data_IF_838000234791
#
_entry.id   IF_838000234791
#
_cell.length_a   1.000
_cell.length_b   1.000
_cell.length_c   1.000
_cell.angle_alpha   90.00
_cell.angle_beta   90.00
_cell.angle_gamma   90.00
#
_symmetry.space_group_name_H-M   'P 1'
#
loop_
_entity.id
_entity.type
_entity.pdbx_description
1 polymer ?
#
# COMPACT_ATOMS: atom_id res chain seq x y z
N UNK A 1 -1.40 -22.36 -18.78
CA UNK A 1 -0.55 -22.46 -17.66
C UNK A 1 0.27 -23.38 -17.16
N UNK A 2 1.10 -24.33 -17.67
CA UNK A 2 1.70 -25.31 -16.68
C UNK A 2 2.46 -25.39 -15.51
N UNK A 3 1.12 -25.83 -14.61
CA UNK A 3 1.61 -26.16 -12.66
C UNK A 3 3.49 -26.33 -12.93
N UNK A 4 3.93 -25.26 -11.89
CA UNK A 4 5.46 -25.55 -11.78
C UNK A 4 6.12 -24.46 -11.09
N UNK A 5 7.38 -24.27 -10.43
CA UNK A 5 8.08 -22.96 -10.22
C UNK A 5 8.76 -22.51 -11.65
N UNK A 6 8.21 -21.44 -12.19
CA UNK A 6 8.88 -20.86 -13.24
C UNK A 6 10.66 -21.46 -13.12
N UNK A 7 11.73 -21.77 -14.21
CA UNK A 7 13.09 -22.36 -14.74
C UNK A 7 13.72 -20.54 -13.60
N UNK A 8 15.02 -20.67 -13.28
CA UNK A 8 15.33 -19.70 -12.75
C UNK A 8 16.25 -18.54 -13.96
N UNK A 9 16.17 -19.32 -14.81
CA UNK A 9 16.77 -17.95 -16.41
C UNK A 9 15.64 -17.70 -16.68
N UNK A 10 14.13 -17.76 -16.88
CA UNK A 10 12.96 -16.79 -17.33
C UNK A 10 12.82 -15.72 -16.21
N UNK A 11 12.89 -15.97 -14.99
CA UNK A 11 12.91 -14.90 -13.73
C UNK A 11 13.92 -14.16 -13.41
N UNK A 12 15.29 -14.79 -13.81
CA UNK A 12 16.28 -14.06 -13.19
C UNK A 12 16.33 -12.78 -14.19
N UNK A 13 15.90 -11.13 -14.73
CA UNK A 13 15.80 -10.30 -15.27
C UNK A 13 14.74 -9.66 -14.36
N UNK A 14 13.59 -10.15 -13.95
CA UNK A 14 12.68 -9.86 -12.90
C UNK A 14 13.09 -9.51 -11.97
N UNK A 15 13.70 -10.81 -11.66
CA UNK A 15 14.53 -10.71 -10.17
C UNK A 15 15.76 -9.49 -9.89
N UNK A 16 16.12 -9.74 -11.32
CA UNK A 16 17.24 -8.36 -10.71
C UNK A 16 16.87 -6.83 -11.06
N UNK A 17 16.13 -7.00 -11.65
CA UNK A 17 15.15 -5.68 -11.47
C UNK A 17 14.66 -5.42 -10.37
N UNK A 18 13.90 -6.38 -9.22
CA UNK A 18 13.48 -5.99 -8.24
C UNK A 18 14.64 -6.01 -7.12
N UNK A 19 16.04 -6.53 -6.87
CA UNK A 19 16.76 -6.14 -6.48
C UNK A 19 17.58 -4.68 -6.63
N UNK A 20 17.89 -4.62 -7.52
CA UNK A 20 18.16 -3.02 -7.83
C UNK A 20 17.52 -2.05 -7.32
N UNK A 21 15.74 -1.97 -7.61
CA UNK A 21 14.88 -1.65 -6.62
C UNK A 21 15.11 -1.37 -5.35
N UNK A 22 15.45 -2.54 -5.05
CA UNK A 22 15.81 -2.45 -3.51
C UNK A 22 16.84 -1.76 -2.89
N UNK A 23 18.23 -2.48 -3.55
CA UNK A 23 19.08 -1.47 -3.56
C UNK A 23 19.19 0.12 -3.43
N UNK A 24 18.60 0.94 -4.79
CA UNK A 24 18.09 1.77 -4.67
C UNK A 24 17.24 2.54 -3.51
N UNK A 25 16.43 1.70 -3.20
CA UNK A 25 15.69 2.35 -1.92
C UNK A 25 16.40 2.16 -0.86
N UNK A 26 17.58 1.57 -0.58
CA UNK A 26 18.39 1.26 0.23
C UNK A 26 19.36 2.61 0.66
N UNK A 27 20.00 2.53 -0.58
CA UNK A 27 20.79 3.97 -0.72
C UNK A 27 20.13 5.15 0.21
N UNK A 28 19.04 5.58 -0.96
CA UNK A 28 18.23 6.67 -0.49
C UNK A 28 17.37 7.11 0.49
N UNK A 29 17.70 5.61 1.63
CA UNK A 29 16.78 5.95 2.55
C UNK A 29 18.09 6.56 3.62
N UNK A 30 19.32 5.86 3.45
CA UNK A 30 20.44 5.90 3.92
C UNK A 30 20.27 7.39 3.99
N UNK A 31 20.49 8.43 2.71
CA UNK A 31 20.64 9.62 2.49
C UNK A 31 19.34 10.55 3.00
N UNK A 32 18.38 9.55 3.03
CA UNK A 32 17.31 10.57 3.98
C UNK A 32 17.63 10.81 5.49
N UNK A 33 18.00 9.16 5.68
CA UNK A 33 18.20 9.25 7.68
C UNK A 33 19.11 10.45 7.70
N UNK A 34 20.48 10.69 7.21
CA UNK A 34 21.45 11.66 7.26
C UNK A 34 21.00 13.13 7.35
N UNK A 35 19.84 13.58 6.44
CA UNK A 35 19.06 14.60 5.83
C UNK A 35 18.32 14.69 7.19
N UNK A 36 17.93 13.73 7.72
CA UNK A 36 17.13 14.16 9.01
C UNK A 36 17.87 14.31 10.37
N UNK A 37 19.07 13.64 10.23
CA UNK A 37 19.74 13.71 11.53
C UNK A 37 20.13 15.25 11.95
N UNK A 38 19.85 15.89 12.94
CA UNK A 38 20.14 17.00 13.71
C UNK A 38 19.16 17.80 12.55
N UNK A 39 18.15 17.66 12.12
CA UNK A 39 16.97 18.41 11.68
C UNK A 39 15.28 18.51 12.48
N UNK A 40 14.89 19.44 12.85
CA UNK A 40 13.99 19.40 13.74
C UNK A 40 12.52 20.00 13.28
N UNK A 41 12.57 20.09 11.69
CA UNK A 41 11.30 20.04 11.28
C UNK A 41 11.37 19.80 9.23
N UNK A 42 10.10 19.07 8.40
CA UNK A 42 10.61 18.73 7.40
C UNK A 42 11.55 19.57 6.34
N UNK A 43 10.75 21.14 6.46
CA UNK A 43 11.63 22.11 5.44
C UNK A 43 13.32 21.64 5.43
N UNK A 44 13.86 21.90 7.01
CA UNK A 44 15.30 21.49 6.96
C UNK A 44 15.78 20.27 6.41
N UNK A 45 14.67 19.21 6.65
CA UNK A 45 15.16 17.84 5.72
C UNK A 45 15.57 17.86 4.49
N UNK A 46 14.08 18.46 3.99
CA UNK A 46 14.15 18.88 2.32
C UNK A 46 15.16 19.79 1.52
N UNK A 47 15.99 20.56 2.61
CA UNK A 47 17.27 21.77 1.84
C UNK A 47 18.66 21.24 2.12
N UNK A 48 18.66 19.95 3.32
CA UNK A 48 19.56 19.47 3.24
C UNK A 48 19.97 18.36 2.36
N UNK A 49 18.82 17.92 1.99
CA UNK A 49 18.33 16.95 0.80
C UNK A 49 18.26 17.61 -0.79
N UNK A 50 18.53 18.70 -0.84
CA UNK A 50 18.63 19.57 -1.98
C UNK A 50 16.83 19.28 -2.90
N UNK A 51 15.89 19.19 -2.06
CA UNK A 51 14.72 18.88 -2.13
C UNK A 51 13.17 19.97 -1.75
N UNK A 52 12.32 19.90 -2.23
CA UNK A 52 11.24 21.03 -1.84
C UNK A 52 10.05 20.04 -0.99
N UNK A 53 9.31 20.45 -0.22
CA UNK A 53 8.63 19.85 0.38
C UNK A 53 7.27 19.98 -0.50
N UNK A 54 6.31 19.02 -0.40
CA UNK A 54 4.93 19.06 -1.07
C UNK A 54 3.85 18.74 0.01
N UNK A 55 2.40 19.27 -0.30
CA UNK A 55 1.80 19.39 0.30
C UNK A 55 0.78 18.37 0.10
N UNK A 56 -0.14 17.01 0.92
CA UNK A 56 -0.64 16.54 0.75
C UNK A 56 -1.95 16.64 0.97
N UNK A 57 -2.89 17.18 0.81
CA UNK A 57 -4.07 17.59 1.53
C UNK A 57 -5.22 16.42 1.72
N UNK A 58 -5.51 16.35 2.80
CA UNK A 58 -6.90 15.05 2.70
C UNK A 58 -6.79 13.15 2.61
N UNK A 59 -5.73 12.97 3.18
CA UNK A 59 -5.00 11.80 3.06
C UNK A 59 -5.73 10.83 4.37
N UNK A 60 -6.67 10.25 4.27
CA UNK A 60 -7.00 8.99 4.58
C UNK A 60 -6.52 7.64 4.58
N UNK A 61 -6.86 6.71 5.43
CA UNK A 61 -6.88 5.35 5.15
C UNK A 61 -7.29 4.70 3.84
N UNK A 62 -7.73 5.02 3.47
CA UNK A 62 -8.84 4.68 1.99
C UNK A 62 -8.28 5.59 1.08
N UNK A 63 -7.67 6.28 0.69
CA UNK A 63 -6.86 7.15 -0.15
C UNK A 63 -6.33 6.15 -0.92
N UNK A 64 -6.67 6.21 -2.42
CA UNK A 64 -6.04 5.24 -3.53
C UNK A 64 -4.50 5.69 -3.89
N UNK A 65 -4.21 6.99 -3.77
CA UNK A 65 -2.75 7.85 -4.03
C UNK A 65 -2.82 9.01 -3.41
N UNK A 66 -1.60 9.60 -3.44
CA UNK A 66 -1.05 11.04 -3.41
C UNK A 66 -1.00 11.67 -3.94
N UNK A 67 -1.46 12.85 -4.24
CA UNK A 67 -1.72 13.92 -5.40
C UNK A 67 0.08 14.22 -5.65
N UNK A 68 0.29 14.03 -6.90
CA UNK A 68 1.72 14.37 -7.29
C UNK A 68 2.75 12.94 -6.95
N UNK A 69 2.89 11.99 -5.69
CA UNK A 69 3.11 10.84 -5.75
C UNK A 69 2.99 9.65 -6.32
N UNK A 70 1.60 9.64 -6.49
CA UNK A 70 0.96 8.69 -7.12
C UNK A 70 0.80 7.39 -5.94
N UNK A 71 0.79 6.00 -6.61
CA UNK A 71 -0.01 5.04 -5.95
C UNK A 71 1.29 4.90 -4.76
N UNK A 72 0.79 5.33 -3.50
CA UNK A 72 1.94 4.78 -2.20
C UNK A 72 1.07 4.62 -1.08
N UNK A 73 0.88 3.05 -1.35
CA UNK A 73 -0.23 2.62 0.09
C UNK A 73 0.74 3.05 1.33
N UNK A 74 2.26 2.43 1.47
CA UNK A 74 2.65 2.33 2.64
C UNK A 74 3.17 3.93 3.05
N UNK A 75 2.98 4.71 2.59
CA UNK A 75 3.16 5.97 2.89
C UNK A 75 1.67 6.38 3.62
N UNK A 76 1.07 6.08 2.31
CA UNK A 76 -0.34 6.31 2.82
C UNK A 76 -1.07 6.14 4.23
N UNK A 77 -0.64 4.61 4.79
CA UNK A 77 -0.55 4.21 5.70
C UNK A 77 0.61 4.90 7.35
N UNK A 78 1.01 4.85 6.70
CA UNK A 78 2.07 5.67 7.71
C UNK A 78 1.85 6.66 8.44
N UNK A 79 1.17 8.10 7.28
CA UNK A 79 0.72 8.87 7.15
C UNK A 79 -0.76 9.12 8.55
N UNK A 80 -1.28 8.11 8.36
CA UNK A 80 -2.62 7.84 9.12
C UNK A 80 -2.51 7.45 10.46
N UNK A 81 -0.95 6.88 10.60
CA UNK A 81 -0.74 6.66 11.68
C UNK A 81 0.15 7.45 12.95
N UNK A 82 0.61 8.16 12.60
CA UNK A 82 2.02 9.07 12.43
C UNK A 82 1.20 9.90 13.53
N UNK A 83 1.80 10.88 14.79
CA UNK A 83 1.28 12.36 15.28
C UNK A 83 1.35 13.14 14.67
N UNK A 84 0.78 14.11 15.06
CA UNK A 84 0.91 15.65 14.22
C UNK A 84 2.02 16.52 15.06
N UNK A 85 3.17 16.91 13.79
CA UNK A 85 4.20 17.86 14.16
C UNK A 85 5.34 16.64 14.08
N UNK A 86 5.06 15.56 14.32
CA UNK A 86 6.47 14.41 14.02
C UNK A 86 6.79 13.94 12.98
N UNK A 87 8.65 14.06 12.49
CA UNK A 87 9.48 13.40 11.34
C UNK A 87 8.77 12.25 11.12
N UNK A 88 8.63 11.41 10.29
CA UNK A 88 8.86 9.91 10.06
C UNK A 88 10.03 9.87 9.86
N UNK A 89 10.66 8.53 10.03
CA UNK A 89 11.92 7.65 9.43
C UNK A 89 11.18 6.88 8.04
N UNK A 90 12.75 7.29 7.00
CA UNK A 90 12.60 6.92 5.66
C UNK A 90 11.57 5.71 5.09
N UNK A 91 10.53 6.28 4.70
CA UNK A 91 9.56 5.35 4.33
C UNK A 91 9.90 4.55 2.67
N UNK A 92 9.72 3.23 2.40
CA UNK A 92 10.77 2.97 0.91
C UNK A 92 8.94 2.89 0.66
N UNK A 93 8.56 3.41 -0.69
CA UNK A 93 7.29 3.38 -1.35
C UNK A 93 7.37 2.91 -2.22
N UNK A 94 6.61 2.65 -3.19
CA UNK A 94 6.59 1.81 -4.53
C UNK A 94 7.48 2.77 -5.80
N UNK A 95 7.32 3.81 -5.91
CA UNK A 95 8.27 4.58 -7.16
C UNK A 95 9.50 5.80 -6.17
N UNK A 96 9.40 5.60 -4.78
CA UNK A 96 10.09 6.42 -4.04
C UNK A 96 10.38 6.12 -2.54
N UNK A 97 11.39 7.19 -1.82
CA UNK A 97 11.51 7.24 -0.37
C UNK A 97 11.12 8.50 0.01
N UNK A 98 10.19 8.16 1.02
CA UNK A 98 9.22 9.48 1.42
C UNK A 98 9.90 9.86 2.96
N UNK A 99 9.63 11.10 3.27
CA UNK A 99 9.65 11.39 4.66
C UNK A 99 8.79 12.03 4.38
N UNK A 100 7.45 12.25 5.73
CA UNK A 100 6.76 12.80 5.87
C UNK A 100 6.25 13.60 7.22
N UNK A 101 5.70 14.45 7.98
CA UNK A 101 5.52 15.31 8.82
C UNK A 101 3.78 15.44 8.77
N UNK A 102 3.06 15.09 9.66
CA UNK A 102 1.46 15.25 9.68
C UNK A 102 1.68 16.89 10.37
N UNK A 103 0.75 17.59 9.06
CA UNK A 103 0.40 19.02 9.62
C UNK A 103 -0.86 19.30 10.72
N UNK A 104 -1.86 18.39 10.46
CA UNK A 104 -3.02 18.78 10.93
C UNK A 104 -3.94 16.89 11.11
N UNK A 105 -4.36 16.72 11.63
CA UNK A 105 -4.98 15.60 11.98
C UNK A 105 -6.49 15.59 12.69
N UNK A 106 -7.39 15.19 11.63
CA UNK A 106 -8.68 15.41 12.32
C UNK A 106 -9.11 14.00 12.65
N UNK A 107 -9.95 13.88 13.65
CA UNK A 107 -10.15 12.58 14.18
C UNK A 107 -11.97 12.77 14.20
N UNK A 108 -12.42 11.82 13.53
CA UNK A 108 -13.83 11.53 13.34
C UNK A 108 -14.45 11.25 14.68
N UNK A 109 -15.61 11.17 15.68
CA UNK A 109 -15.75 10.20 16.68
C UNK A 109 -16.51 9.16 15.58
N UNK A 110 -16.31 7.88 15.90
CA UNK A 110 -16.97 6.63 15.44
C UNK A 110 -17.84 6.04 16.67
N UNK A 111 -19.17 6.09 16.40
CA UNK A 111 -19.74 5.62 17.30
C UNK A 111 -20.51 4.36 17.83
N UNK A 112 -20.33 3.90 18.21
CA UNK A 112 -20.77 2.47 18.65
C UNK A 112 -21.92 1.55 17.67
N UNK A 113 -22.76 2.45 16.91
CA UNK A 113 -24.08 2.73 15.56
C UNK A 113 -23.07 2.36 14.19
N UNK A 114 -22.29 2.86 14.65
CA UNK A 114 -21.08 2.57 13.11
C UNK A 114 -20.90 1.66 12.79
N UNK A 115 -19.86 1.50 14.28
CA UNK A 115 -19.16 0.27 14.37
C UNK A 115 -20.16 -0.97 13.99
N UNK A 116 -21.18 -0.69 14.90
CA UNK A 116 -21.97 -2.05 14.15
C UNK A 116 -22.90 -2.35 13.05
N UNK A 117 -22.75 -0.99 12.10
CA UNK A 117 -23.52 -1.31 10.88
C UNK A 117 -22.09 -1.75 9.92
N UNK A 118 -20.81 -0.94 10.01
CA UNK A 118 -19.83 -1.37 9.55
C UNK A 118 -19.58 -2.81 9.13
N UNK A 119 -19.78 -3.23 11.10
CA UNK A 119 -19.26 -4.92 11.32
C UNK A 119 -20.26 -5.80 10.40
N UNK A 120 -21.93 -5.24 10.51
CA UNK A 120 -22.81 -5.81 9.00
C UNK A 120 -22.35 -5.82 8.19
N UNK A 121 -22.11 -4.81 7.47
CA UNK A 121 -21.82 -4.29 6.21
C UNK A 121 -20.83 -5.64 5.68
N UNK A 122 -19.82 -6.02 6.43
CA UNK A 122 -18.64 -6.53 6.87
C UNK A 122 -18.83 -8.20 6.62
N UNK A 123 -19.97 -8.38 7.55
CA UNK A 123 -20.24 -9.70 7.10
C UNK A 123 -20.96 -10.29 5.83
N UNK A 124 -21.79 -9.52 5.68
CA UNK A 124 -22.73 -9.47 4.83
C UNK A 124 -21.63 -9.94 3.26
N UNK A 125 -20.88 -8.76 3.37
CA UNK A 125 -19.35 -9.42 2.20
C UNK A 125 -19.13 -10.78 2.53
N UNK A 126 -18.72 -10.94 3.33
CA UNK A 126 -18.17 -12.45 3.54
C UNK A 126 -18.62 -13.60 3.77
N UNK A 127 -20.40 -13.48 3.82
CA UNK A 127 -21.43 -14.33 3.54
C UNK A 127 -21.53 -14.40 2.10
N UNK A 128 -22.09 -13.51 1.27
CA UNK A 128 -21.77 -13.84 -0.21
C UNK A 128 -20.72 -14.02 -0.66
N UNK A 129 -19.13 -13.68 -0.18
CA UNK A 129 -18.36 -14.06 -1.23
C UNK A 129 -17.68 -16.26 -0.86
N UNK A 130 -18.25 -16.20 1.12
CA UNK A 130 -18.24 -17.67 1.10
C UNK A 130 -18.96 -18.86 0.17
N UNK A 131 -20.25 -18.00 0.07
CA UNK A 131 -21.43 -18.99 -0.42
C UNK A 131 -20.45 -19.09 -2.07
N UNK A 132 -20.41 -18.02 -2.37
CA UNK A 132 -20.01 -18.36 -4.31
C UNK A 132 -18.24 -19.09 -4.44
N UNK A 133 -17.38 -18.92 -2.98
CA UNK A 133 -16.16 -20.08 -3.11
C UNK A 133 -16.90 -21.33 -2.66
N UNK A 134 -17.52 -21.32 -2.21
CA UNK A 134 -18.46 -23.09 -2.19
C UNK A 134 -19.24 -23.70 -3.20
N UNK A 135 -19.66 -22.58 -3.71
CA UNK A 135 -20.57 -23.12 -4.70
C UNK A 135 -19.06 -23.43 -6.07
N UNK A 136 -18.19 -22.92 -6.05
CA UNK A 136 -16.83 -22.64 -6.71
C UNK A 136 -15.91 -24.15 -6.41
N UNK A 137 -16.14 -24.25 -5.21
CA UNK A 137 -15.36 -25.78 -4.42
C UNK A 137 -16.33 -26.65 -4.72
N UNK A 138 -17.23 -26.78 -5.08
CA UNK A 138 -18.87 -28.07 -5.21
C UNK A 138 -18.28 -28.38 -6.75
N UNK A 139 -18.40 -27.13 -7.80
CA UNK A 139 -17.84 -27.88 -8.59
C UNK A 139 -16.78 -28.51 -9.41
N UNK A 140 -15.91 -27.34 -8.96
CA UNK A 140 -14.63 -28.10 -9.09
C UNK A 140 -14.87 -29.73 -8.74
N UNK A 141 -15.43 -30.24 -7.53
CA UNK A 141 -14.87 -31.28 -6.96
C UNK A 141 -15.67 -32.38 -7.38
N UNK A 142 -17.17 -31.67 -7.88
CA UNK A 142 -17.75 -32.79 -8.88
C UNK A 142 -17.39 -32.84 -10.18
N UNK A 143 -16.40 -32.46 -10.41
CA UNK A 143 -15.63 -33.17 -12.25
C UNK A 143 -16.83 -32.65 -12.99
N UNK A 144 -17.66 -31.17 -12.88
CA UNK A 144 -18.96 -30.69 -14.06
C UNK A 144 -17.62 -30.49 -15.25
N UNK A 145 -18.75 -31.21 -16.50
CA UNK A 145 -18.52 -30.58 -17.87
C UNK A 145 -18.69 -29.61 -18.09
N UNK A 146 -18.30 -28.25 -18.57
CA UNK A 146 -19.18 -27.48 -19.12
C UNK A 146 -18.73 -27.54 -20.51
N UNK A 147 -20.38 -27.75 -21.05
CA UNK A 147 -20.54 -27.45 -22.66
C UNK A 147 -21.39 -26.46 -22.91
N UNK A 148 -21.20 -25.39 -22.36
CA UNK A 148 -21.78 -23.51 -22.81
C UNK A 148 -20.87 -23.37 -24.65
N UNK A 149 -19.72 -23.65 -24.35
CA UNK A 149 -18.89 -23.40 -25.73
C UNK A 149 -19.95 -23.74 -26.87
N UNK A 150 -20.71 -25.33 -26.71
CA UNK A 150 -21.42 -26.13 -27.94
C UNK A 150 -22.44 -25.54 -28.58
N UNK A 151 -23.00 -23.97 -27.53
CA UNK A 151 -24.29 -23.63 -27.87
C UNK A 151 -23.94 -22.05 -28.75
N UNK A 152 -23.03 -21.62 -29.03
CA UNK A 152 -22.53 -20.56 -29.14
C UNK A 152 -21.51 -20.70 -30.19
#
# INVERSE_FOLDING_TARGET
NEEGIAPLTSVKPQIKNILIQKKKGEILKQELEKSISGSESLLSVAQKAGLEVKEAPEISFNSFQIAGAGIEPKVIATATQMEEGKLSAPIAGNQGVYVIMVNSRTQEEVTPEQIAQMKNALLQSNLYRANYQAIEALIKNAEVKDTRYKFY
#
